data_IF_424530624213
#
_entry.id   IF_424530624213
#
_cell.length_a   1.000
_cell.length_b   1.000
_cell.length_c   1.000
_cell.angle_alpha   90.00
_cell.angle_beta   90.00
_cell.angle_gamma   90.00
#
_symmetry.space_group_name_H-M   'P 1'
#
loop_
_entity.id
_entity.type
_entity.pdbx_description
1 polymer ?
#
# COMPACT_ATOMS: atom_id res chain seq x y z
N UNK A 1 -16.87 6.06 -17.01
CA UNK A 1 -15.65 7.20 -16.71
C UNK A 1 -14.83 6.50 -16.33
N UNK A 2 -13.72 6.29 -17.05
CA UNK A 2 -12.39 5.26 -16.54
C UNK A 2 -11.96 6.12 -14.75
N UNK A 3 -11.98 4.55 -13.55
CA UNK A 3 -11.34 5.08 -12.80
C UNK A 3 -9.79 5.67 -12.92
N UNK A 4 -10.07 7.20 -11.98
CA UNK A 4 -8.94 7.81 -11.77
C UNK A 4 -7.89 7.56 -10.89
N UNK A 5 -6.74 7.39 -10.34
CA UNK A 5 -6.34 7.13 -9.02
C UNK A 5 -5.74 8.46 -8.76
N UNK A 6 -6.19 8.56 -7.24
CA UNK A 6 -5.92 9.65 -6.42
C UNK A 6 -4.79 9.41 -5.52
N UNK A 7 -4.56 8.16 -5.11
CA UNK A 7 -3.63 8.25 -4.12
C UNK A 7 -2.96 6.42 -4.48
N UNK A 8 -1.79 5.91 -4.41
CA UNK A 8 -1.19 4.80 -4.22
C UNK A 8 -0.19 4.54 -3.75
N UNK A 9 -0.13 3.33 -3.30
CA UNK A 9 1.09 2.83 -2.29
C UNK A 9 1.70 1.41 -2.76
N UNK A 10 2.79 1.25 -3.67
CA UNK A 10 3.00 -0.06 -4.15
C UNK A 10 3.57 -1.12 -3.00
N UNK A 11 3.44 -0.74 -2.03
CA UNK A 11 4.03 -1.55 -0.46
C UNK A 11 5.71 -1.18 -0.45
N UNK A 12 6.73 -2.05 -1.44
CA UNK A 12 7.72 -2.32 -1.84
C UNK A 12 8.03 -1.73 -3.41
N UNK A 13 9.41 -1.08 -3.69
CA UNK A 13 9.25 -1.22 -5.05
C UNK A 13 10.05 -2.39 -5.84
N UNK A 14 10.01 -2.52 -6.88
CA UNK A 14 11.10 -3.72 -7.39
C UNK A 14 12.80 -3.72 -7.55
N UNK A 15 12.94 -2.45 -6.87
CA UNK A 15 14.41 -2.05 -6.60
C UNK A 15 15.40 -3.23 -5.89
N UNK A 16 14.33 -3.42 -4.68
CA UNK A 16 14.70 -4.76 -3.95
C UNK A 16 15.18 -5.44 -4.25
N UNK A 17 15.24 -5.87 -5.67
CA UNK A 17 15.73 -7.37 -6.53
C UNK A 17 17.04 -6.98 -6.46
N UNK A 18 17.51 -6.07 -7.29
CA UNK A 18 18.24 -5.45 -7.77
C UNK A 18 19.98 -5.72 -6.97
N UNK A 19 19.42 -5.58 -5.49
CA UNK A 19 20.69 -6.01 -4.74
C UNK A 19 21.25 -7.23 -4.78
N UNK A 20 20.40 -8.26 -5.33
CA UNK A 20 21.31 -9.50 -5.27
C UNK A 20 22.34 -9.91 -6.14
N UNK A 21 21.77 -9.13 -7.69
CA UNK A 21 22.85 -9.03 -9.05
C UNK A 21 23.56 -8.02 -8.44
N UNK A 22 23.35 -6.98 -8.22
CA UNK A 22 24.10 -5.70 -8.03
C UNK A 22 25.45 -6.56 -6.66
N UNK A 23 24.80 -6.85 -5.68
CA UNK A 23 26.34 -7.49 -4.82
C UNK A 23 27.23 -8.71 -5.66
N UNK A 24 26.46 -9.53 -6.35
CA UNK A 24 27.23 -10.36 -7.11
C UNK A 24 28.15 -10.04 -8.01
N UNK A 25 27.69 -9.09 -8.79
CA UNK A 25 28.76 -8.47 -9.96
C UNK A 25 29.61 -7.63 -9.42
N UNK A 26 29.39 -6.95 -7.82
CA UNK A 26 30.55 -6.61 -7.08
C UNK A 26 32.19 -7.00 -6.73
N UNK A 27 30.77 -8.50 -6.38
CA UNK A 27 32.10 -9.50 -6.14
C UNK A 27 32.63 -10.13 -7.08
N UNK A 28 32.09 -9.98 -8.46
CA UNK A 28 32.90 -10.31 -9.59
C UNK A 28 34.04 -9.43 -9.61
N UNK A 29 33.59 -8.11 -9.96
CA UNK A 29 34.68 -7.39 -9.91
C UNK A 29 35.89 -7.57 -9.21
N UNK A 30 35.86 -7.59 -7.74
CA UNK A 30 36.22 -7.93 -6.56
C UNK A 30 37.38 -8.74 -7.11
N UNK A 31 37.16 -10.17 -7.64
CA UNK A 31 37.84 -11.08 -8.08
C UNK A 31 38.73 -10.95 -9.14
N UNK A 32 38.23 -9.92 -10.17
CA UNK A 32 38.79 -9.80 -11.45
C UNK A 32 40.05 -8.89 -10.78
N UNK A 33 39.92 -7.37 -9.71
CA UNK A 33 40.80 -6.67 -9.02
C UNK A 33 41.69 -7.06 -8.64
N UNK A 34 41.32 -8.20 -8.26
CA UNK A 34 42.74 -8.93 -7.13
C UNK A 34 43.74 -10.28 -8.28
N UNK A 35 43.20 -10.30 -9.07
CA UNK A 35 44.09 -10.78 -10.18
C UNK A 35 44.02 -12.50 -10.13
N UNK A 36 43.19 -13.17 -9.48
CA UNK A 36 42.81 -14.73 -8.89
C UNK A 36 41.77 -15.44 -10.08
N UNK A 37 41.56 -16.60 -9.60
CA UNK A 37 41.06 -17.01 -11.09
C UNK A 37 39.26 -16.16 -10.58
N UNK A 38 38.62 -15.90 -11.51
CA UNK A 38 37.34 -15.14 -11.68
C UNK A 38 36.21 -16.20 -11.48
N UNK A 39 35.23 -16.60 -10.58
CA UNK A 39 34.45 -17.53 -10.29
C UNK A 39 33.14 -17.09 -11.55
N UNK A 40 33.11 -16.60 -12.62
CA UNK A 40 31.97 -16.01 -13.11
C UNK A 40 30.61 -17.01 -12.95
N UNK A 41 30.40 -17.72 -13.18
CA UNK A 41 29.43 -19.30 -12.87
C UNK A 41 29.10 -18.82 -11.63
N UNK A 42 30.03 -18.83 -10.26
CA UNK A 42 29.75 -18.85 -8.68
C UNK A 42 28.84 -17.82 -8.44
N UNK A 43 29.24 -16.75 -9.48
CA UNK A 43 28.56 -15.40 -8.79
C UNK A 43 27.02 -15.09 -9.62
N UNK A 44 27.11 -15.71 -10.84
CA UNK A 44 25.50 -15.57 -11.67
C UNK A 44 24.69 -16.57 -10.66
N UNK A 45 25.23 -17.60 -10.21
CA UNK A 45 24.50 -18.83 -9.13
C UNK A 45 23.81 -17.77 -7.74
N UNK A 46 24.76 -17.09 -7.51
CA UNK A 46 24.77 -16.45 -5.79
C UNK A 46 23.70 -15.37 -6.57
N UNK A 47 23.93 -14.31 -7.40
CA UNK A 47 22.86 -13.26 -7.90
C UNK A 47 21.63 -14.09 -8.11
N UNK A 48 21.41 -15.47 -8.64
CA UNK A 48 20.32 -15.66 -9.17
C UNK A 48 19.70 -16.25 -7.44
N UNK A 49 20.24 -16.87 -7.09
CA UNK A 49 19.82 -17.94 -5.80
C UNK A 49 19.34 -16.00 -4.68
N UNK A 50 20.06 -15.13 -4.57
CA UNK A 50 19.43 -13.98 -3.83
C UNK A 50 17.99 -13.36 -4.06
N UNK A 51 17.91 -13.15 -5.84
CA UNK A 51 16.64 -13.11 -6.36
C UNK A 51 15.86 -14.34 -6.24
N UNK A 52 15.85 -15.01 -6.06
CA UNK A 52 14.90 -16.11 -5.68
C UNK A 52 14.40 -15.95 -4.88
N UNK A 53 15.04 -15.96 -3.74
CA UNK A 53 14.92 -16.07 -2.22
C UNK A 53 14.54 -14.43 -2.08
N UNK A 54 14.50 -13.64 -2.29
CA UNK A 54 13.73 -12.09 -2.60
C UNK A 54 12.41 -11.99 -3.03
N UNK A 55 12.48 -12.62 -4.45
CA UNK A 55 11.52 -12.58 -4.82
C UNK A 55 9.96 -12.91 -4.34
N UNK A 56 9.85 -13.81 -3.70
CA UNK A 56 8.25 -14.25 -3.03
C UNK A 56 8.35 -13.33 -1.69
N UNK A 57 9.35 -12.37 -0.59
CA UNK A 57 8.60 -11.59 -0.27
C UNK A 57 8.70 -10.42 -0.50
N UNK A 58 8.95 -9.72 -1.87
CA UNK A 58 8.87 -8.46 -2.90
C UNK A 58 7.37 -9.23 -2.85
N UNK A 59 7.29 -10.23 -3.46
CA UNK A 59 5.89 -10.31 -3.65
C UNK A 59 4.60 -10.03 -3.08
N UNK A 60 4.73 -11.37 -1.65
CA UNK A 60 3.82 -11.20 -0.37
C UNK A 60 3.90 -9.30 -0.45
N UNK A 61 4.81 -8.29 -0.26
CA UNK A 61 4.44 -7.49 0.18
C UNK A 61 3.86 -6.23 -0.88
N UNK A 62 4.55 -6.99 -1.95
CA UNK A 62 3.59 -5.73 -2.68
C UNK A 62 2.07 -6.43 -2.90
N UNK A 63 1.75 -7.66 -2.88
CA UNK A 63 0.05 -7.86 -2.69
C UNK A 63 -0.49 -7.91 -1.72
N UNK A 64 0.36 -7.69 -0.67
CA UNK A 64 -0.81 -7.56 0.49
C UNK A 64 -0.56 -5.96 1.38
N UNK A 65 0.42 -5.47 1.08
CA UNK A 65 0.96 -4.13 1.43
C UNK A 65 0.53 -2.74 0.83
N UNK A 66 0.60 -3.69 -0.29
CA UNK A 66 -0.13 -2.03 -1.45
C UNK A 66 -1.71 -1.54 -1.03
N UNK A 67 -1.71 -0.29 -1.70
CA UNK A 67 -3.03 0.52 -1.39
C UNK A 67 -2.99 1.17 -2.66
N UNK A 68 -4.22 1.57 -2.95
CA UNK A 68 -4.81 2.00 -3.86
C UNK A 68 -6.17 2.92 -3.94
N UNK A 69 -6.06 4.32 -3.64
CA UNK A 69 -6.98 4.95 -3.63
C UNK A 69 -7.96 5.37 -4.97
N UNK A 70 -8.81 5.45 -5.62
CA UNK A 70 -9.33 5.65 -7.23
C UNK A 70 -10.74 5.99 -6.85
N UNK A 71 -11.37 7.17 -8.06
CA UNK A 71 -13.13 7.52 -7.82
C UNK A 71 -13.58 6.61 -7.72
N UNK A 72 -13.32 5.45 -7.90
CA UNK A 72 -14.42 4.01 -7.62
C UNK A 72 -14.24 3.18 -6.51
N UNK A 73 -13.16 4.15 -5.42
CA UNK A 73 -13.13 3.35 -4.04
C UNK A 73 -11.46 2.93 -3.54
N UNK A 74 -11.20 2.22 -2.31
CA UNK A 74 -9.95 2.36 -1.55
C UNK A 74 -10.03 0.62 -1.95
N UNK A 75 -8.86 0.51 -2.46
CA UNK A 75 -7.78 -1.16 -2.46
C UNK A 75 -7.17 -1.00 -1.61
N UNK A 76 -6.60 -1.93 -0.19
CA UNK A 76 -5.74 -2.21 0.51
C UNK A 76 -5.64 -3.96 0.44
N UNK A 77 -4.05 -3.84 0.17
CA UNK A 77 -3.56 -5.54 -0.47
C UNK A 77 -5.15 -6.10 -1.32
N UNK A 78 -5.90 -7.10 -0.59
CA UNK A 78 -6.74 -8.16 -1.19
C UNK A 78 -8.33 -7.49 -1.40
N UNK A 79 -8.51 -6.44 -0.17
CA UNK A 79 -9.64 -6.19 -0.27
C UNK A 79 -9.90 -4.43 -0.49
N UNK A 80 -11.24 -4.53 -1.29
CA UNK A 80 -12.07 -3.12 -2.02
C UNK A 80 -13.07 -2.89 -0.89
N UNK A 81 -13.13 -1.60 -1.04
CA UNK A 81 -14.21 -0.96 -0.29
C UNK A 81 -14.56 0.14 -1.55
N UNK A 82 -16.00 0.01 -1.95
CA UNK A 82 -16.55 1.10 -2.71
C UNK A 82 -16.47 2.09 -2.57
N UNK A 83 -16.22 3.27 -3.43
CA UNK A 83 -16.40 4.66 -2.69
C UNK A 83 -17.98 4.97 -2.23
N UNK A 84 -18.80 4.83 -2.90
CA UNK A 84 -20.39 5.06 -2.30
C UNK A 84 -20.47 4.40 -0.62
N UNK A 85 -19.83 3.77 -0.05
CA UNK A 85 -19.73 3.50 1.28
C UNK A 85 -19.02 3.95 1.85
N UNK A 86 -18.41 5.03 1.66
CA UNK A 86 -17.23 5.77 2.27
C UNK A 86 -17.73 7.35 2.72
N UNK A 87 -18.47 7.23 3.96
CA UNK A 87 -18.84 8.60 4.75
C UNK A 87 -18.18 9.66 5.29
N UNK A 88 -17.07 9.40 5.65
CA UNK A 88 -15.96 9.77 6.63
C UNK A 88 -15.21 9.63 7.15
N UNK A 89 -14.10 10.43 7.20
CA UNK A 89 -12.54 10.09 7.50
C UNK A 89 -11.97 11.19 8.67
N UNK A 90 -12.59 12.16 9.40
CA UNK A 90 -12.40 13.11 9.98
C UNK A 90 -13.23 12.60 11.40
N UNK A 91 -12.97 12.97 12.55
CA UNK A 91 -13.00 12.48 13.69
C UNK A 91 -13.72 11.36 14.03
N UNK A 92 -13.44 10.49 13.25
CA UNK A 92 -14.07 9.21 13.46
C UNK A 92 -13.33 8.01 14.35
N UNK A 93 -13.40 8.07 15.43
CA UNK A 93 -13.05 6.97 16.92
C UNK A 93 -12.97 6.13 16.48
N UNK A 94 -11.90 5.33 16.44
CA UNK A 94 -11.66 3.86 16.46
C UNK A 94 -11.76 2.79 18.13
N UNK A 95 -13.10 2.84 17.99
CA UNK A 95 -13.32 1.47 19.57
C UNK A 95 -12.25 0.33 19.18
N UNK A 96 -12.20 -0.59 20.24
CA UNK A 96 -11.16 -1.55 20.70
C UNK A 96 -11.43 -2.36 19.77
N UNK A 97 -10.71 -3.14 18.58
CA UNK A 97 -11.54 -4.06 17.69
C UNK A 97 -11.60 -3.87 16.53
N UNK A 98 -11.52 -2.43 16.22
CA UNK A 98 -12.16 -2.31 14.51
C UNK A 98 -11.82 -2.99 13.77
N UNK A 99 -12.44 -3.29 12.68
CA UNK A 99 -11.99 -4.30 11.66
C UNK A 99 -10.32 -3.77 10.93
N UNK A 100 -9.53 -4.23 10.38
CA UNK A 100 -8.79 -3.63 9.92
C UNK A 100 -8.56 -4.08 8.56
N UNK A 101 -8.52 -2.93 7.77
CA UNK A 101 -8.96 -3.43 6.11
C UNK A 101 -7.76 -4.14 5.41
N UNK A 102 -7.97 -5.49 4.45
CA UNK A 102 -6.22 -5.89 3.85
C UNK A 102 -6.14 -7.04 4.78
N UNK A 103 -7.53 -7.61 5.23
CA UNK A 103 -7.65 -8.78 5.74
C UNK A 103 -6.31 -9.48 6.96
N UNK A 104 -5.84 -8.52 7.78
CA UNK A 104 -4.96 -8.50 8.58
C UNK A 104 -5.48 -8.49 9.65
N UNK A 105 -4.82 -8.77 11.46
CA UNK A 105 -5.48 -8.61 12.52
C UNK A 105 -5.12 -7.44 13.39
N UNK A 106 -4.45 -6.84 13.03
CA UNK A 106 -3.90 -5.34 12.87
C UNK A 106 -3.25 -4.76 11.79
N UNK A 107 -2.99 -3.40 12.25
CA UNK A 107 -2.36 -2.27 10.86
C UNK A 107 -0.71 -3.01 10.98
N UNK A 108 -0.22 -3.05 9.12
CA UNK A 108 0.97 -3.52 9.14
C UNK A 108 2.24 -2.34 10.10
N UNK A 109 3.12 -3.02 10.64
CA UNK A 109 4.35 -2.41 11.15
C UNK A 109 4.75 -1.21 10.14
N UNK A 110 5.22 0.00 10.46
CA UNK A 110 5.38 1.10 10.01
C UNK A 110 4.26 1.99 9.01
N UNK A 111 3.11 1.26 9.08
CA UNK A 111 1.71 1.75 8.66
C UNK A 111 1.13 2.92 9.99
N UNK A 112 0.44 4.10 9.91
CA UNK A 112 0.08 4.37 10.52
C UNK A 112 -1.43 4.16 10.08
N UNK A 113 -2.72 4.15 11.11
CA UNK A 113 -3.91 4.11 10.91
C UNK A 113 -5.27 5.25 10.85
N UNK A 114 -5.77 4.92 9.86
CA UNK A 114 -7.31 5.94 9.63
C UNK A 114 -8.55 5.20 9.68
N UNK A 115 -8.93 5.57 11.06
CA UNK A 115 -10.62 5.28 10.88
C UNK A 115 -11.58 5.99 9.99
N UNK A 116 -12.34 5.00 9.38
CA UNK A 116 -12.83 5.28 7.91
C UNK A 116 -14.22 4.94 8.43
N UNK A 117 -14.86 6.20 8.76
CA UNK A 117 -16.94 5.26 8.49
C UNK A 117 -17.34 4.76 7.21
N UNK A 118 -18.31 4.26 7.54
CA UNK A 118 -18.97 3.39 6.71
C UNK A 118 -20.65 4.02 6.59
N UNK A 119 -21.33 3.95 5.26
CA UNK A 119 -22.58 4.42 5.46
C UNK A 119 -23.42 3.27 5.89
N UNK A 120 -23.60 2.21 6.02
CA UNK A 120 -23.88 1.22 7.30
C UNK A 120 -23.76 1.89 8.55
N UNK A 121 -22.82 3.05 9.01
CA UNK A 121 -22.53 3.04 10.74
C UNK A 121 -21.50 2.62 11.02
N UNK A 122 -20.78 1.66 10.29
CA UNK A 122 -19.74 1.08 10.82
C UNK A 122 -18.46 1.70 10.44
N UNK A 123 -17.49 1.25 11.40
CA UNK A 123 -16.15 1.80 11.63
C UNK A 123 -14.80 0.73 10.93
N UNK A 124 -14.33 1.09 10.09
CA UNK A 124 -13.11 0.69 9.45
C UNK A 124 -11.88 0.75 9.79
N UNK A 125 -10.50 0.14 10.05
CA UNK A 125 -9.48 0.94 10.36
C UNK A 125 -8.44 0.44 8.68
N UNK A 126 -8.11 1.76 8.07
CA UNK A 126 -7.34 1.98 7.04
C UNK A 126 -6.25 2.20 7.81
N UNK A 127 -5.05 2.01 6.84
CA UNK A 127 -3.30 2.49 6.83
C UNK A 127 -2.94 2.83 5.33
N UNK A 128 -2.05 3.52 6.00
CA UNK A 128 -1.16 4.36 4.86
C UNK A 128 0.05 4.49 5.93
N UNK A 129 1.38 4.30 4.75
CA UNK A 129 2.67 5.26 5.41
C UNK A 129 2.61 6.82 5.14
N UNK A 130 1.46 7.35 3.99
CA UNK A 130 1.32 8.61 4.43
C UNK A 130 0.26 8.85 5.07
N UNK A 131 -0.14 8.48 6.01
CA UNK A 131 -1.83 8.43 6.20
C UNK A 131 -2.18 9.93 5.78
N UNK A 132 -1.48 11.22 5.76
CA UNK A 132 -2.40 12.28 5.54
C UNK A 132 -2.67 12.29 3.90
N UNK A 133 -2.03 11.91 3.47
CA UNK A 133 -2.23 12.01 2.34
C UNK A 133 -2.72 10.63 1.71
N UNK A 134 -3.44 9.81 2.39
CA UNK A 134 -5.06 8.88 2.53
C UNK A 134 -5.71 9.60 2.87
N UNK A 135 -5.56 10.03 3.85
CA UNK A 135 -7.49 11.04 4.61
C UNK A 135 -7.41 12.14 3.57
N UNK A 136 -6.73 12.70 2.69
CA UNK A 136 -7.24 13.57 1.68
C UNK A 136 -7.64 13.35 0.51
N UNK A 137 -7.39 12.12 -0.12
CA UNK A 137 -7.67 11.32 -0.97
C UNK A 137 -9.09 10.87 -0.77
N UNK A 138 -9.19 9.85 0.43
CA UNK A 138 -11.05 9.60 0.98
C UNK A 138 -11.77 10.81 1.60
N UNK A 139 -11.33 11.74 1.96
CA UNK A 139 -12.08 13.20 1.95
C UNK A 139 -12.78 13.59 0.64
N UNK A 140 -12.00 13.74 -0.41
CA UNK A 140 -12.51 13.92 -1.51
C UNK A 140 -13.67 13.06 -1.97
N UNK A 141 -13.38 11.61 -1.73
CA UNK A 141 -14.69 11.02 -1.73
C UNK A 141 -15.34 11.02 -1.58
N UNK A 142 -15.30 11.00 0.46
CA UNK A 142 -16.55 11.02 0.85
C UNK A 142 -17.10 12.46 0.84
N UNK A 143 -16.53 13.59 0.73
CA UNK A 143 -17.47 14.80 -0.11
C UNK A 143 -18.36 14.68 -0.92
N UNK A 144 -18.07 13.72 -2.03
CA UNK A 144 -19.32 13.25 -3.26
C UNK A 144 -20.29 12.53 -2.93
N UNK A 145 -20.16 11.45 -1.76
CA UNK A 145 -21.50 11.06 -1.19
C UNK A 145 -22.04 11.70 -0.15
N UNK A 146 -21.65 12.83 0.40
CA UNK A 146 -22.35 13.61 1.13
C UNK A 146 -23.74 14.38 0.55
N UNK A 147 -24.99 13.52 1.11
CA UNK A 147 -26.22 14.14 0.20
C UNK A 147 -26.30 15.50 0.13
N UNK A 148 -26.90 16.00 -0.84
CA UNK A 148 -27.26 17.74 -1.28
C UNK A 148 -28.20 18.44 0.18
N UNK A 149 -28.00 17.15 0.73
CA UNK A 149 -29.72 18.01 1.75
C UNK A 149 -29.17 19.05 3.09
N UNK A 150 -27.87 19.96 2.56
CA UNK A 150 -28.16 21.07 3.45
C UNK A 150 -28.09 22.12 2.40
N UNK A 151 -28.34 22.13 0.89
CA UNK A 151 -28.18 23.15 0.71
C UNK A 151 -30.25 23.94 0.36
N UNK A 152 -30.55 23.10 1.05
CA UNK A 152 -32.56 23.63 1.18
C UNK A 152 -32.84 24.12 2.24
N UNK A 153 -32.21 23.66 3.29
CA UNK A 153 -33.18 24.43 5.30
C UNK A 153 -32.20 25.37 5.17
N UNK A 154 -31.97 26.82 4.25
CA UNK A 154 -31.41 27.50 4.54
C UNK A 154 -32.24 28.61 3.53
N UNK A 155 -33.00 28.22 3.45
CA UNK A 155 -34.37 28.65 2.65
C UNK A 155 -35.65 28.68 2.90
N UNK A 156 -35.95 28.06 4.19
CA UNK A 156 -37.32 28.19 4.76
C UNK A 156 -37.02 28.93 6.51
#
# INVERSE_FOLDING_TARGET
MAARTLYSEPGVGWSALIWGPLFALLGALAELATGGPTHVVGWVLIGVALVALTLPWVYARRRFLSLEVTTEGLRQGRETLAAERIVSVTDVGAPVGTRVLGGGWSVPRKYDELPVGLDDGTVVLAWARDVEALKTALAELAAKNRPEEQADDSRN
#
